data_IF_726421982425
#
_entry.id   IF_726421982425
#
_cell.length_a   1.000
_cell.length_b   1.000
_cell.length_c   1.000
_cell.angle_alpha   90.00
_cell.angle_beta   90.00
_cell.angle_gamma   90.00
#
_symmetry.space_group_name_H-M   'P 1'
#
loop_
_entity.id
_entity.type
_entity.pdbx_description
1 polymer ?
#
# COMPACT_ATOMS: atom_id res chain seq x y z
N UNK A 1 -11.52 -3.06 6.15
CA UNK A 1 -10.66 -3.31 5.57
C UNK A 1 -9.17 -3.93 6.44
N UNK A 2 -8.44 -4.79 5.61
CA UNK A 2 -7.72 -5.57 6.38
C UNK A 2 -6.07 -4.78 6.20
N UNK A 3 -5.45 -4.37 7.12
CA UNK A 3 -3.65 -3.77 7.32
C UNK A 3 -3.13 -4.74 7.18
N UNK A 4 -2.14 -4.79 6.31
CA UNK A 4 -0.76 -5.59 6.04
C UNK A 4 0.22 -4.84 5.97
N UNK A 5 1.26 -6.02 5.84
CA UNK A 5 2.73 -5.40 5.86
C UNK A 5 3.76 -6.27 5.15
N UNK A 6 4.59 -5.96 3.99
CA UNK A 6 5.29 -7.14 3.50
C UNK A 6 6.79 -7.44 4.68
N UNK A 7 6.23 -8.98 4.87
CA UNK A 7 7.22 -9.35 5.84
C UNK A 7 8.87 -8.98 5.40
N UNK A 8 9.14 -8.78 4.14
CA UNK A 8 10.70 -8.07 4.17
C UNK A 8 10.92 -6.17 4.21
N UNK A 9 9.53 -6.01 5.02
CA UNK A 9 9.85 -4.53 5.83
C UNK A 9 9.71 -4.64 7.46
N UNK A 10 9.16 -5.71 7.93
CA UNK A 10 9.10 -6.10 9.02
C UNK A 10 10.68 -5.94 9.44
N UNK A 11 11.27 -5.07 9.41
CA UNK A 11 12.18 -4.47 10.53
C UNK A 11 12.65 -4.14 10.95
N UNK A 12 12.25 -4.45 12.73
CA UNK A 12 12.72 -4.21 14.20
C UNK A 12 11.29 -4.05 14.14
N UNK A 13 10.87 -2.47 15.49
CA UNK A 13 9.80 -2.62 16.35
C UNK A 13 9.04 -1.31 15.89
N UNK A 14 9.26 -1.20 14.59
CA UNK A 14 8.41 0.01 14.00
C UNK A 14 7.03 -0.45 13.03
N UNK A 15 6.72 -1.72 13.19
CA UNK A 15 5.31 -1.96 12.60
C UNK A 15 4.11 -0.94 13.26
N UNK A 16 4.56 -0.33 13.97
CA UNK A 16 3.10 0.61 14.84
C UNK A 16 3.31 1.85 13.33
N UNK A 17 4.57 2.60 12.66
CA UNK A 17 4.43 3.21 11.85
C UNK A 17 3.67 2.81 10.54
N UNK A 18 3.82 1.30 9.88
CA UNK A 18 3.16 1.13 8.99
C UNK A 18 1.54 0.97 9.26
N UNK A 19 1.19 0.49 10.54
CA UNK A 19 -0.17 0.89 10.89
C UNK A 19 -0.79 2.53 10.86
N UNK A 20 -0.06 3.36 11.49
CA UNK A 20 -0.44 4.72 11.32
C UNK A 20 -0.65 5.32 9.82
N UNK A 21 0.43 4.40 9.03
CA UNK A 21 0.37 5.32 7.82
C UNK A 21 -0.67 4.71 6.61
N UNK A 22 -1.00 3.17 7.06
CA UNK A 22 -2.28 2.83 6.33
C UNK A 22 -3.47 3.05 7.21
N UNK A 23 -3.45 2.84 8.19
CA UNK A 23 -5.02 3.49 9.16
C UNK A 23 -5.27 4.95 8.33
N UNK A 24 -4.55 5.74 8.39
CA UNK A 24 -4.75 7.23 7.88
C UNK A 24 -4.93 7.08 6.08
N UNK A 25 -4.32 5.85 5.72
CA UNK A 25 -4.64 6.39 4.02
C UNK A 25 -5.91 5.65 3.72
N UNK A 26 -6.09 4.16 4.61
CA UNK A 26 -8.04 3.99 4.59
C UNK A 26 -8.57 4.99 4.73
N UNK A 27 -8.61 6.20 6.00
CA UNK A 27 -9.22 6.73 5.96
C UNK A 27 -9.68 7.86 4.96
N UNK A 28 -8.41 8.43 4.35
CA UNK A 28 -8.64 9.59 3.38
C UNK A 28 -9.03 9.17 2.33
N UNK A 29 -8.84 7.94 1.55
CA UNK A 29 -8.86 6.98 0.74
C UNK A 29 -10.08 6.15 0.51
N UNK A 30 -11.25 6.69 1.91
CA UNK A 30 -12.23 5.70 1.54
C UNK A 30 -13.19 5.23 0.56
N UNK A 31 -13.52 6.10 0.02
CA UNK A 31 -14.29 6.29 -1.26
C UNK A 31 -13.86 5.68 -2.52
N UNK A 32 -12.71 6.03 -2.66
CA UNK A 32 -11.91 4.93 -3.94
C UNK A 32 -11.60 3.83 -3.57
N UNK A 33 -11.29 3.63 -2.37
CA UNK A 33 -11.38 2.08 -1.92
C UNK A 33 -12.29 0.97 -1.98
N UNK A 34 -13.42 2.05 -1.66
CA UNK A 34 -15.31 1.10 -1.47
C UNK A 34 -15.38 1.22 -2.96
N UNK A 35 -15.11 2.02 -3.71
CA UNK A 35 -15.51 2.08 -5.25
C UNK A 35 -14.54 1.24 -5.83
N UNK A 36 -13.34 0.57 -5.70
CA UNK A 36 -12.56 -0.42 -6.21
C UNK A 36 -12.58 -1.92 -5.75
N UNK A 37 -13.70 -1.90 -4.85
CA UNK A 37 -13.60 -2.89 -3.91
C UNK A 37 -12.38 -3.46 -3.26
N UNK A 38 -11.87 -3.13 -2.71
CA UNK A 38 -10.77 -2.75 -1.91
C UNK A 38 -11.11 -3.49 -0.59
N UNK A 39 -10.53 -5.00 0.01
CA UNK A 39 -10.78 -5.64 0.90
C UNK A 39 -9.54 -5.46 1.96
N UNK A 40 -7.99 -5.18 1.03
CA UNK A 40 -6.93 -5.08 1.91
C UNK A 40 -5.84 -3.93 1.33
N UNK A 41 -5.31 -3.18 2.70
CA UNK A 41 -4.14 -2.50 2.54
C UNK A 41 -2.78 -3.13 2.55
N UNK A 42 -1.90 -3.18 1.76
CA UNK A 42 -0.54 -3.55 2.52
C UNK A 42 0.51 -2.04 1.96
N UNK A 43 1.32 -2.40 3.25
CA UNK A 43 2.62 -1.23 2.58
C UNK A 43 3.11 -2.42 2.44
N UNK A 44 4.24 -1.52 0.93
CA UNK A 44 4.56 -2.55 0.26
C UNK A 44 6.13 -2.08 -0.22
N UNK A 45 6.34 -0.77 -0.35
CA UNK A 45 7.84 -0.35 0.06
C UNK A 45 7.74 0.96 0.80
N UNK A 46 9.10 0.48 1.75
CA UNK A 46 9.25 1.85 2.70
C UNK A 46 10.78 2.11 2.21
N UNK A 47 10.88 3.58 2.36
CA UNK A 47 11.65 4.53 1.56
C UNK A 47 12.60 4.73 0.35
N UNK A 48 11.67 4.66 -0.39
CA UNK A 48 12.42 5.29 -1.43
C UNK A 48 12.90 6.76 -1.38
N UNK A 49 13.98 7.46 -0.38
CA UNK A 49 14.87 8.51 -0.77
C UNK A 49 14.52 9.11 -2.04
N UNK A 50 13.25 9.81 -2.59
CA UNK A 50 13.59 10.94 -3.23
C UNK A 50 14.34 11.63 -2.96
N UNK A 51 15.63 12.37 -4.07
CA UNK A 51 16.57 12.99 -4.10
C UNK A 51 16.07 14.22 -2.77
N UNK A 52 16.01 14.29 -2.18
CA UNK A 52 16.00 15.27 -0.32
C UNK A 52 15.87 14.56 0.81
N UNK A 53 15.47 13.21 0.69
CA UNK A 53 16.06 12.37 1.94
C UNK A 53 14.60 12.39 3.09
N UNK A 54 13.09 12.35 1.90
CA UNK A 54 12.20 12.30 2.93
C UNK A 54 11.71 10.95 2.25
N UNK A 55 11.27 10.22 3.53
CA UNK A 55 10.30 8.97 3.82
C UNK A 55 9.44 8.48 2.80
N UNK A 56 9.65 7.82 1.38
CA UNK A 56 8.41 8.07 0.87
C UNK A 56 7.76 6.43 1.17
N UNK A 57 6.63 6.29 1.39
CA UNK A 57 5.75 4.90 1.49
C UNK A 57 4.67 4.65 0.28
N UNK A 58 4.61 3.15 -0.51
CA UNK A 58 4.04 2.86 -1.31
C UNK A 58 3.13 1.91 -0.91
N UNK A 59 1.27 2.59 -0.60
CA UNK A 59 0.84 1.22 -0.34
C UNK A 59 -0.29 0.92 -1.48
N UNK A 60 -0.95 -1.01 -1.49
CA UNK A 60 -1.25 -1.57 -2.60
C UNK A 60 -2.52 -1.85 -2.14
N UNK A 61 -3.64 -1.17 -2.74
CA UNK A 61 -5.39 -1.36 -2.21
C UNK A 61 -5.20 -3.49 -3.15
N UNK A 62 -6.26 -3.70 -2.91
CA UNK A 62 -6.12 -5.47 -2.90
C UNK A 62 -7.48 -5.66 -2.90
N UNK A 63 -8.39 -6.63 -3.67
CA UNK A 63 -9.48 -6.81 -3.58
C UNK A 63 -9.44 -8.54 -2.66
N UNK A 64 -10.87 -8.87 -2.94
CA UNK A 64 -10.76 -10.31 -2.34
C UNK A 64 -10.36 -11.70 -2.44
N UNK A 65 -9.96 -11.18 -3.68
CA UNK A 65 -9.25 -12.44 -4.75
C UNK A 65 -7.76 -11.96 -4.99
N UNK A 66 -7.34 -11.09 -3.87
CA UNK A 66 -5.84 -11.17 -3.95
C UNK A 66 -5.26 -10.04 -5.24
N UNK A 67 -5.88 -9.67 -5.82
CA UNK A 67 -5.73 -8.50 -7.30
C UNK A 67 -5.46 -7.08 -6.95
N UNK A 68 -4.58 -6.34 -7.41
CA UNK A 68 -4.13 -5.54 -7.37
C UNK A 68 -5.21 -4.50 -8.05
N UNK A 69 -6.06 -3.52 -7.04
CA UNK A 69 -6.74 -2.70 -7.64
C UNK A 69 -6.62 -1.28 -7.45
N UNK A 70 -5.37 -0.91 -6.86
CA UNK A 70 -5.03 0.57 -6.78
C UNK A 70 -3.71 0.74 -6.29
N UNK A 71 -2.77 1.35 -6.33
CA UNK A 71 -1.73 1.68 -5.24
C UNK A 71 -1.92 3.33 -4.61
N UNK A 72 -1.39 3.87 -3.22
CA UNK A 72 -1.53 4.83 -2.44
C UNK A 72 -0.12 5.58 -2.50
N UNK A 73 0.12 6.89 -2.54
CA UNK A 73 1.98 6.99 -2.69
C UNK A 73 1.96 8.14 -1.41
N UNK A 74 2.52 7.77 -0.33
CA UNK A 74 2.84 9.08 0.76
C UNK A 74 3.92 9.61 0.95
N UNK A 75 4.03 10.61 1.15
CA UNK A 75 5.48 11.23 1.59
C UNK A 75 6.16 11.47 2.99
N UNK A 76 5.24 11.25 3.72
CA UNK A 76 5.40 11.07 5.47
C UNK A 76 4.38 10.54 6.08
N UNK A 77 4.59 9.88 7.58
CA UNK A 77 3.79 9.48 8.11
C UNK A 77 2.63 10.23 8.48
N UNK A 78 2.63 11.12 8.46
CA UNK A 78 1.38 12.11 9.09
C UNK A 78 0.95 12.64 7.90
N UNK A 79 0.62 11.35 6.96
CA UNK A 79 -0.80 11.67 5.62
C UNK A 79 -0.13 12.64 4.65
N UNK A 80 0.73 13.50 4.01
CA UNK A 80 1.27 13.73 2.99
C UNK A 80 1.40 12.81 1.64
N UNK A 81 -0.02 12.70 0.90
CA UNK A 81 -0.65 11.81 0.20
C UNK A 81 -0.12 12.58 -1.54
N UNK A 82 0.54 12.10 -1.78
CA UNK A 82 0.58 12.38 -3.85
C UNK A 82 -0.88 11.94 -4.24
N UNK A 83 -1.56 11.20 -3.94
CA UNK A 83 -2.75 10.61 -4.39
C UNK A 83 -2.95 9.34 -4.13
N UNK A 84 -3.84 8.84 -5.03
CA UNK A 84 -4.83 7.49 -5.17
C UNK A 84 -4.42 6.99 -6.95
N UNK A 85 -3.83 6.25 -7.33
CA UNK A 85 -3.47 5.61 -8.59
C UNK A 85 -3.98 4.41 -8.72
N UNK A 86 -5.40 3.96 -9.10
CA UNK A 86 -6.74 3.11 -9.05
C UNK A 86 -6.57 2.68 -10.67
N UNK A 87 -6.87 3.96 -11.74
CA UNK A 87 -7.32 3.91 -13.13
C UNK A 87 -5.84 3.26 -13.59
N UNK A 88 -4.58 4.00 -13.08
CA UNK A 88 -3.44 3.88 -13.97
C UNK A 88 -2.77 2.60 -13.56
N UNK A 89 -3.04 1.66 -12.31
CA UNK A 89 -3.24 -0.13 -12.35
C UNK A 89 -3.93 -0.71 -13.57
N UNK A 90 -5.15 -0.21 -14.17
CA UNK A 90 -5.99 -1.18 -14.93
C UNK A 90 -5.43 -0.36 -16.16
N UNK A 91 -5.14 0.81 -16.41
CA UNK A 91 -4.21 0.74 -17.68
C UNK A 91 -3.22 -0.35 -17.77
N UNK A 92 -2.08 -0.22 -17.11
CA UNK A 92 -0.75 -0.72 -17.18
C UNK A 92 -0.39 -1.94 -16.86
N UNK A 93 -1.93 -2.66 -16.70
CA UNK A 93 -2.20 -4.12 -16.72
C UNK A 93 -2.18 -4.52 -18.48
N UNK A 94 -1.44 -3.85 -19.14
CA UNK A 94 -1.26 -4.57 -20.55
C UNK A 94 0.15 -4.56 -21.05
N UNK A 95 1.21 -4.17 -20.10
CA UNK A 95 2.57 -4.11 -20.09
C UNK A 95 3.56 -3.65 -19.45
N UNK A 96 3.48 -3.41 -18.38
CA UNK A 96 4.49 -3.68 -17.13
C UNK A 96 4.36 -4.95 -16.55
N UNK A 97 5.27 -5.93 -16.20
CA UNK A 97 5.41 -6.99 -14.76
C UNK A 97 7.13 -6.37 -14.12
N UNK A 98 6.92 -5.35 -13.50
CA UNK A 98 7.80 -5.19 -12.61
C UNK A 98 7.43 -6.43 -11.24
N UNK A 99 8.47 -6.95 -10.51
CA UNK A 99 8.74 -7.79 -9.56
C UNK A 99 7.98 -7.66 -8.23
N UNK A 100 6.94 -6.20 -8.04
CA UNK A 100 6.34 -5.51 -6.88
C UNK A 100 4.54 -5.89 -7.76
N UNK A 101 4.45 -6.35 -8.82
CA UNK A 101 3.54 -6.32 -9.34
C UNK A 101 2.50 -7.61 -9.09
N UNK A 102 2.87 -8.47 -8.02
CA UNK A 102 2.54 -10.03 -7.50
C UNK A 102 1.29 -9.52 -6.70
N UNK A 103 0.20 -9.94 -6.92
CA UNK A 103 -1.14 -10.09 -6.34
C UNK A 103 -0.44 -9.85 -4.45
N UNK A 104 -1.44 -10.43 -3.92
CA UNK A 104 -1.62 -10.10 -2.47
C UNK A 104 -1.04 -11.91 -2.34
N UNK A 105 -0.31 -12.18 -1.37
CA UNK A 105 0.83 -13.44 -0.88
C UNK A 105 0.33 -13.47 0.43
N UNK A 106 -0.62 -14.01 1.21
CA UNK A 106 -0.67 -14.23 2.38
C UNK A 106 0.68 -14.26 3.42
N UNK A 107 1.69 -15.67 2.54
CA UNK A 107 2.26 -16.22 3.35
C UNK A 107 3.88 -14.81 3.25
N UNK A 108 3.80 -13.65 2.32
CA UNK A 108 4.90 -12.86 2.40
C UNK A 108 4.54 -11.71 3.11
N UNK A 109 3.10 -11.46 3.86
CA UNK A 109 2.05 -10.39 4.24
C UNK A 109 2.19 -11.09 5.58
N UNK A 110 2.35 -10.06 6.54
CA UNK A 110 2.11 -9.86 7.69
C UNK A 110 1.06 -9.12 7.97
N UNK A 111 -0.27 -9.23 8.97
CA UNK A 111 -1.69 -8.93 9.57
C UNK A 111 -1.17 -7.36 10.58
N UNK A 112 -1.36 -6.17 10.19
CA UNK A 112 -0.85 -5.73 11.29
C UNK A 112 -2.31 -5.23 12.30
N UNK A 113 -2.19 -5.64 13.45
CA UNK A 113 -3.75 -6.07 14.25
C UNK A 113 -4.67 -6.85 14.21
N UNK A 114 -5.63 -7.25 15.00
CA UNK A 114 -6.16 -8.02 15.07
C UNK A 114 -7.19 -7.81 14.34
#
# INVERSE_FOLDING_TARGET
MELWLLKSLAHGNRDWIAREVLQSASEVFAEELTKSNAARLSLTVWTHRTNGGENHYTIRAYDDAGHIVGSIHAGNESGAYEGWFGDEVKKSGRKKRSGTSIGFQSDKHMRLGD
#
